data_IF_908666084503
#
_entry.id   IF_908666084503
#
_cell.length_a   1.000
_cell.length_b   1.000
_cell.length_c   1.000
_cell.angle_alpha   90.00
_cell.angle_beta   90.00
_cell.angle_gamma   90.00
#
_symmetry.space_group_name_H-M   'P 1'
#
loop_
_entity.id
_entity.type
_entity.pdbx_description
1 polymer ?
#
# COMPACT_ATOMS: atom_id res chain seq x y z
N UNK A 1 26.54 -5.74 -25.92
CA UNK A 1 26.44 -5.85 -24.49
C UNK A 1 24.95 -6.34 -24.20
N UNK A 2 24.58 -7.12 -23.08
CA UNK A 2 23.17 -7.57 -22.90
C UNK A 2 23.07 -6.28 -21.98
N UNK A 3 21.89 -5.54 -21.62
CA UNK A 3 20.90 -4.95 -20.15
C UNK A 3 19.81 -5.69 -19.98
N UNK A 4 19.93 -6.46 -18.70
CA UNK A 4 19.03 -6.85 -17.62
C UNK A 4 18.69 -5.85 -16.74
N UNK A 5 16.79 -6.25 -17.03
CA UNK A 5 15.65 -5.93 -16.34
C UNK A 5 15.25 -6.78 -15.31
N UNK A 6 15.83 -6.21 -13.82
CA UNK A 6 15.08 -7.18 -12.62
C UNK A 6 13.87 -6.52 -12.06
N UNK A 7 12.61 -7.07 -13.03
CA UNK A 7 11.62 -6.21 -12.71
C UNK A 7 10.47 -7.37 -13.37
N UNK A 8 9.53 -7.34 -12.81
CA UNK A 8 7.75 -8.19 -13.14
C UNK A 8 7.82 -7.54 -14.46
N UNK A 9 7.77 -5.81 -14.59
CA UNK A 9 7.18 -5.51 -15.80
C UNK A 9 8.45 -5.67 -16.88
N UNK A 10 7.47 -6.07 -18.07
CA UNK A 10 8.66 -5.47 -18.99
C UNK A 10 9.34 -4.53 -19.79
N UNK A 11 10.13 -4.41 -20.69
CA UNK A 11 10.24 -3.27 -21.08
C UNK A 11 11.45 -3.54 -22.11
N UNK A 12 11.01 -2.77 -23.61
CA UNK A 12 11.05 -3.42 -24.88
C UNK A 12 12.83 -2.99 -24.66
N UNK A 13 13.75 -3.45 -25.54
CA UNK A 13 15.05 -3.40 -25.43
C UNK A 13 15.79 -3.93 -24.78
N UNK A 14 15.73 -4.55 -23.65
CA UNK A 14 16.32 -5.04 -22.74
C UNK A 14 15.56 -6.48 -21.99
N UNK A 15 16.43 -7.65 -21.96
CA UNK A 15 16.52 -8.55 -21.05
C UNK A 15 15.88 -8.46 -19.53
N UNK A 16 14.46 -8.70 -19.60
CA UNK A 16 13.99 -8.69 -18.19
C UNK A 16 13.81 -10.30 -17.50
N UNK A 17 14.19 -10.01 -16.08
CA UNK A 17 14.44 -11.04 -15.70
C UNK A 17 13.53 -11.27 -14.50
N UNK A 18 12.81 -12.20 -13.83
CA UNK A 18 11.95 -12.00 -12.64
C UNK A 18 12.63 -12.87 -11.83
N UNK A 19 13.17 -12.25 -10.56
CA UNK A 19 13.49 -12.76 -9.41
C UNK A 19 12.76 -13.03 -7.98
N UNK A 20 11.53 -12.37 -8.18
CA UNK A 20 10.75 -12.50 -7.47
C UNK A 20 9.16 -12.09 -6.97
N UNK A 21 7.91 -12.57 -6.49
CA UNK A 21 6.85 -12.80 -6.50
C UNK A 21 6.23 -12.02 -5.28
N UNK A 22 4.96 -11.60 -5.48
CA UNK A 22 3.98 -10.79 -4.88
C UNK A 22 2.62 -12.06 -4.49
N UNK A 23 3.25 -12.51 -2.99
CA UNK A 23 2.16 -13.89 -3.31
C UNK A 23 1.38 -12.85 -1.98
N UNK A 24 -0.70 -12.97 -2.41
CA UNK A 24 -1.32 -12.38 -1.38
C UNK A 24 -1.85 -13.44 -0.69
N UNK A 25 -2.34 -13.16 0.77
CA UNK A 25 -2.33 -14.64 1.40
C UNK A 25 -4.46 -14.30 1.58
N UNK A 26 -5.23 -15.03 2.03
CA UNK A 26 -6.26 -15.49 2.48
C UNK A 26 -6.45 -14.76 3.97
N UNK A 27 -6.78 -13.88 4.24
CA UNK A 27 -7.27 -12.64 5.59
C UNK A 27 -8.65 -12.44 5.65
N UNK A 28 -9.05 -12.36 6.74
CA UNK A 28 -10.56 -11.70 7.28
C UNK A 28 -9.93 -10.72 7.95
N UNK A 29 -10.46 -9.16 7.94
CA UNK A 29 -10.71 -8.27 8.64
C UNK A 29 -11.59 -6.92 8.21
N UNK A 30 -12.21 -6.82 9.71
CA UNK A 30 -13.51 -5.43 9.19
C UNK A 30 -13.08 -4.69 9.33
N UNK A 31 -12.97 -3.92 8.01
CA UNK A 31 -12.54 -2.00 8.01
C UNK A 31 -13.35 -1.49 8.58
N UNK A 32 -14.81 -1.68 8.77
CA UNK A 32 -15.85 -1.02 9.80
C UNK A 32 -14.96 -0.70 11.58
N UNK A 33 -14.08 -1.47 12.13
CA UNK A 33 -13.65 -1.30 13.42
C UNK A 33 -12.79 -0.19 13.50
N UNK A 34 -12.14 0.10 12.56
CA UNK A 34 -11.17 1.17 12.58
C UNK A 34 -11.05 2.48 11.71
N UNK A 35 -10.33 3.52 12.42
CA UNK A 35 -10.50 4.84 11.75
C UNK A 35 -9.71 5.34 10.71
N UNK A 36 -8.41 4.51 10.57
CA UNK A 36 -7.22 4.23 10.17
C UNK A 36 -6.86 3.14 9.04
N UNK A 37 -6.62 3.30 7.66
CA UNK A 37 -5.84 2.54 7.02
C UNK A 37 -4.60 2.88 6.56
N UNK A 38 -3.38 2.32 6.89
CA UNK A 38 -1.62 2.46 6.62
C UNK A 38 -1.76 1.82 5.63
N UNK A 39 -1.17 2.62 4.47
CA UNK A 39 -0.69 1.63 3.52
C UNK A 39 1.04 1.88 2.84
N UNK A 40 1.77 1.33 2.91
CA UNK A 40 3.19 1.69 2.64
C UNK A 40 3.67 1.11 0.94
N UNK A 41 2.78 0.28 0.56
CA UNK A 41 2.64 -0.06 -0.95
C UNK A 41 1.27 -0.26 -0.84
N UNK A 42 1.15 -0.34 -2.86
CA UNK A 42 -0.22 -0.70 -3.66
C UNK A 42 -0.42 -1.72 -3.21
N UNK A 43 0.52 -2.65 -2.87
CA UNK A 43 0.09 -4.20 -2.53
C UNK A 43 -0.22 -4.78 -1.35
N UNK A 44 -0.54 -3.74 -0.37
CA UNK A 44 -1.69 -3.77 0.61
C UNK A 44 -2.98 -3.82 -0.12
N UNK A 45 -3.65 -2.55 -0.22
CA UNK A 45 -4.63 -2.41 -1.26
C UNK A 45 -5.29 -3.81 -2.26
N UNK A 46 -3.89 -4.22 -3.40
CA UNK A 46 -4.19 -5.30 -3.87
C UNK A 46 -4.74 -6.39 -3.21
N UNK A 47 -3.91 -7.10 -1.98
CA UNK A 47 -4.37 -8.07 -0.73
C UNK A 47 -6.21 -7.70 0.00
N UNK A 48 -5.92 -6.46 -0.09
CA UNK A 48 -7.78 -6.28 0.39
C UNK A 48 -8.53 -7.21 -0.13
N UNK A 49 -8.58 -6.59 -1.47
CA UNK A 49 -9.04 -6.84 -2.95
C UNK A 49 -9.04 -8.46 -3.27
N UNK A 50 -8.24 -8.89 -3.06
CA UNK A 50 -7.76 -10.65 -3.34
C UNK A 50 -8.32 -11.16 -2.68
N UNK A 51 -8.05 -10.73 -0.91
CA UNK A 51 -8.89 -11.84 0.64
C UNK A 51 -10.68 -11.16 0.35
N UNK A 52 -11.12 -10.23 -1.02
CA UNK A 52 -12.18 -9.97 -0.71
C UNK A 52 -13.64 -9.17 0.27
N UNK A 53 -12.37 -8.34 0.83
CA UNK A 53 -12.50 -7.64 1.87
C UNK A 53 -13.52 -6.61 1.51
N UNK A 54 -14.74 -6.33 2.12
CA UNK A 54 -15.20 -4.93 1.57
C UNK A 54 -14.60 -3.71 2.10
N UNK A 55 -14.59 -2.80 1.28
CA UNK A 55 -13.89 -1.77 1.17
C UNK A 55 -14.67 -0.63 1.86
N UNK A 56 -13.61 -0.02 3.19
CA UNK A 56 -14.47 1.55 3.90
C UNK A 56 -14.18 2.56 3.52
N UNK A 57 -14.73 3.14 2.13
CA UNK A 57 -14.20 4.44 1.73
C UNK A 57 -14.55 5.75 3.02
N UNK A 58 -15.00 5.77 4.10
CA UNK A 58 -14.92 6.75 5.25
C UNK A 58 -14.14 6.88 6.11
N UNK A 59 -12.41 5.83 5.55
CA UNK A 59 -11.72 5.73 6.77
C UNK A 59 -11.08 6.86 5.96
N UNK A 60 -9.78 7.03 6.87
CA UNK A 60 -8.59 8.09 6.89
C UNK A 60 -7.77 6.60 5.89
N UNK A 61 -7.04 6.99 4.87
CA UNK A 61 -6.06 6.32 4.57
C UNK A 61 -4.73 7.16 4.47
N UNK A 62 -3.63 6.94 4.91
CA UNK A 62 -2.64 7.20 4.86
C UNK A 62 -1.61 6.13 3.90
N UNK A 63 -1.13 7.27 3.04
CA UNK A 63 -0.31 6.60 1.71
C UNK A 63 1.59 7.06 1.90
N UNK A 64 2.48 6.09 2.30
CA UNK A 64 3.74 6.12 2.27
C UNK A 64 3.84 7.20 0.39
N UNK A 65 3.37 6.87 -0.52
CA UNK A 65 3.93 7.22 -1.74
C UNK A 65 2.88 7.87 -2.61
N UNK A 66 2.93 8.34 -3.36
CA UNK A 66 1.92 9.09 -4.78
C UNK A 66 0.92 7.96 -5.83
N UNK A 67 2.02 6.78 -5.90
CA UNK A 67 1.71 5.67 -6.23
C UNK A 67 0.33 4.79 -6.04
N UNK A 68 0.67 4.40 -4.75
CA UNK A 68 0.00 3.91 -3.45
C UNK A 68 -1.70 4.69 -3.20
N UNK A 69 -1.13 6.11 -3.22
CA UNK A 69 -2.49 7.20 -3.23
C UNK A 69 -3.57 6.81 -4.07
N UNK A 70 -2.62 6.77 -5.45
CA UNK A 70 -3.62 7.00 -6.69
C UNK A 70 -4.19 5.85 -6.69
N UNK A 71 -3.45 4.89 -6.79
CA UNK A 71 -4.07 3.11 -6.29
C UNK A 71 -5.69 3.10 -5.42
N UNK A 72 -5.33 4.19 -4.03
CA UNK A 72 -6.33 4.24 -3.54
C UNK A 72 -7.76 4.98 -3.86
N UNK A 73 -7.31 5.95 -4.58
CA UNK A 73 -8.11 7.05 -4.96
C UNK A 73 -9.06 6.60 -6.67
N UNK A 74 -8.38 5.50 -6.97
CA UNK A 74 -8.99 4.87 -8.08
C UNK A 74 -9.57 3.42 -7.61
N UNK A 75 -9.23 3.50 -6.39
CA UNK A 75 -10.39 2.48 -5.76
C UNK A 75 -11.67 2.96 -5.00
N UNK A 76 -11.93 4.58 -4.59
CA UNK A 76 -12.94 5.38 -3.93
C UNK A 76 -12.59 5.80 -2.97
N UNK A 77 -11.28 5.13 -2.29
CA UNK A 77 -10.91 6.44 -0.93
C UNK A 77 -10.82 7.27 -1.54
N UNK A 78 -11.26 8.91 -0.60
CA UNK A 78 -11.38 9.93 -0.73
C UNK A 78 -10.33 10.62 0.32
N UNK A 79 -10.41 10.01 1.85
CA UNK A 79 -9.53 11.04 2.63
C UNK A 79 -8.05 10.10 2.36
N UNK A 80 -7.88 10.89 1.41
CA UNK A 80 -6.00 10.13 1.25
C UNK A 80 -4.83 11.05 1.91
N UNK A 81 -4.28 10.64 2.69
CA UNK A 81 -3.00 11.64 3.21
C UNK A 81 -1.79 10.98 2.87
N UNK A 82 -1.12 11.61 2.20
CA UNK A 82 0.60 11.49 1.80
C UNK A 82 1.83 12.06 2.63
N UNK A 83 2.39 11.81 3.07
CA UNK A 83 3.97 12.59 3.42
C UNK A 83 4.81 13.07 2.55
N UNK A 84 5.67 14.08 3.08
CA UNK A 84 6.57 15.44 2.68
C UNK A 84 7.33 14.42 1.23
N UNK A 85 7.48 13.32 2.06
CA UNK A 85 8.97 12.59 1.28
C UNK A 85 8.12 10.92 1.65
N UNK A 86 8.53 10.46 0.42
CA UNK A 86 7.90 8.74 0.17
C UNK A 86 8.70 7.82 0.71
N UNK A 87 8.41 7.96 2.42
CA UNK A 87 9.53 6.81 2.87
C UNK A 87 8.30 6.91 4.59
N UNK A 88 7.93 5.33 5.18
CA UNK A 88 7.12 4.88 6.21
C UNK A 88 7.44 6.05 7.48
N UNK A 89 9.05 6.61 7.61
CA UNK A 89 9.58 7.31 8.72
C UNK A 89 8.82 8.96 8.58
N UNK A 90 8.69 9.15 7.23
CA UNK A 90 8.08 10.77 6.90
C UNK A 90 6.45 10.28 7.21
N UNK A 91 6.17 9.56 7.28
CA UNK A 91 4.58 9.15 7.34
C UNK A 91 4.34 9.19 8.46
N UNK A 92 4.90 8.78 9.58
CA UNK A 92 5.02 8.47 11.20
C UNK A 92 5.32 9.48 11.61
N UNK A 93 6.37 10.36 11.37
CA UNK A 93 6.81 11.54 11.88
C UNK A 93 5.78 12.79 11.55
N UNK A 94 4.98 12.56 10.22
CA UNK A 94 4.10 14.08 10.05
C UNK A 94 2.70 13.60 10.68
N UNK A 95 2.26 12.30 10.37
CA UNK A 95 1.35 12.03 11.08
C UNK A 95 0.87 11.32 12.59
N UNK A 96 2.19 10.94 13.08
CA UNK A 96 2.07 10.23 14.36
C UNK A 96 0.95 11.23 15.39
N UNK A 97 0.74 12.15 15.72
CA UNK A 97 0.18 12.91 16.26
C UNK A 97 -1.83 12.98 16.22
N UNK A 98 -1.61 13.08 14.94
CA UNK A 98 -3.09 12.58 14.26
C UNK A 98 -3.50 10.96 14.48
N UNK A 99 -2.78 10.07 14.15
CA UNK A 99 -2.75 8.81 14.24
C UNK A 99 -2.80 8.13 16.00
N UNK A 100 -2.69 8.69 16.94
CA UNK A 100 -2.41 8.42 18.47
C UNK A 100 -3.64 8.55 19.11
N UNK A 101 -4.68 9.26 18.68
CA UNK A 101 -6.40 9.11 18.99
C UNK A 101 -7.29 8.01 17.86
N UNK A 102 -6.76 7.53 17.32
CA UNK A 102 -7.32 6.35 16.05
C UNK A 102 -6.86 5.06 16.54
N UNK A 103 -7.98 4.30 16.14
CA UNK A 103 -7.78 2.95 16.04
C UNK A 103 -7.16 2.74 14.14
N UNK A 104 -6.08 2.38 14.15
CA UNK A 104 -5.16 2.27 12.83
C UNK A 104 -4.90 0.62 12.30
N UNK A 105 -5.31 0.78 11.21
CA UNK A 105 -5.00 -0.77 10.62
C UNK A 105 -3.74 -0.42 9.66
N UNK A 106 -2.79 -1.37 10.26
CA UNK A 106 -1.67 -1.17 8.92
C UNK A 106 -1.04 -2.34 8.50
N UNK A 107 -1.67 -2.29 7.28
CA UNK A 107 -1.33 -3.51 6.04
C UNK A 107 0.46 -3.27 5.90
N UNK A 108 0.89 -4.47 5.71
CA UNK A 108 2.17 -4.64 5.35
C UNK A 108 2.34 -6.33 4.74
N UNK A 109 3.84 -6.64 4.35
CA UNK A 109 4.22 -7.56 3.66
C UNK A 109 4.76 -8.02 5.26
N UNK A 110 4.26 -9.51 5.53
CA UNK A 110 4.76 -10.45 6.41
C UNK A 110 5.97 -10.46 6.39
N UNK A 111 6.90 -10.78 5.09
CA UNK A 111 8.18 -10.23 4.96
C UNK A 111 8.93 -9.10 4.69
N UNK A 112 10.05 -8.92 5.17
CA UNK A 112 10.64 -7.59 4.07
C UNK A 112 11.96 -8.17 3.96
N UNK A 113 11.91 -8.54 2.28
CA UNK A 113 13.68 -8.91 1.87
C UNK A 113 14.52 -8.00 1.52
#
# INVERSE_FOLDING_TARGET
MKIYLLNETPFKGVENLILNEIIFYDFSVDLSLYDALICTSKNALKALQHAKITLNFKLNLYAVGQSTAQYAKNLGFKKIKIPSKAYGKDLFLEFKEELKTQKCLYLRAKNIV
#
